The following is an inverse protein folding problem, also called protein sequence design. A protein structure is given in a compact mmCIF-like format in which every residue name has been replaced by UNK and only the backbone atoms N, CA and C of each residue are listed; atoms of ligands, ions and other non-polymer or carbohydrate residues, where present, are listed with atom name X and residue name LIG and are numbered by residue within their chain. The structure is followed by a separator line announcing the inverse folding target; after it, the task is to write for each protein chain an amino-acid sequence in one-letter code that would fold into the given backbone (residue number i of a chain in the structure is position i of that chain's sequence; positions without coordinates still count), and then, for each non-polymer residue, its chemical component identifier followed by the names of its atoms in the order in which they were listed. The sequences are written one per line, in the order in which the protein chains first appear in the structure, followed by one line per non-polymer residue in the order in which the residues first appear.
data_IF_414607501938
#
_entry.id   IF_414607501938
#
_cell.length_a   1.000
_cell.length_b   1.000
_cell.length_c   1.000
_cell.angle_alpha   90.00
_cell.angle_beta   90.00
_cell.angle_gamma   90.00
#
_symmetry.space_group_name_H-M   'P 1'
#
loop_
_entity.id
_entity.type
_entity.pdbx_description
1 polymer ?
#
# COMPACT_ATOMS: atom_id res chain seq x y z
N UNK A 1 -4.61 -16.73 2.99
CA UNK A 1 -4.02 -16.35 1.81
C UNK A 1 -2.29 -15.76 2.47
N UNK A 2 -1.49 -16.09 1.98
CA UNK A 2 -0.02 -15.51 2.67
C UNK A 2 -0.04 -14.63 2.33
N UNK A 3 -0.10 -13.64 0.99
CA UNK A 3 -0.10 -12.57 0.32
C UNK A 3 -0.99 -11.22 1.02
N UNK A 4 -2.12 -11.55 2.09
CA UNK A 4 -2.92 -10.95 2.63
C UNK A 4 -2.11 -10.17 3.91
N UNK A 5 -1.42 -11.46 4.40
CA UNK A 5 -0.61 -11.27 5.70
C UNK A 5 0.68 -10.17 5.34
N UNK A 6 1.40 -10.88 4.09
CA UNK A 6 1.87 -9.71 3.85
C UNK A 6 1.92 -8.53 3.03
N UNK A 7 1.30 -8.58 2.92
CA UNK A 7 0.38 -7.14 2.08
C UNK A 7 0.59 -5.95 3.30
N UNK A 8 -0.05 -6.98 4.71
CA UNK A 8 -0.16 -5.63 5.93
C UNK A 8 1.02 -5.12 6.64
N UNK A 9 1.83 -6.27 6.65
CA UNK A 9 3.53 -6.34 7.12
C UNK A 9 4.18 -4.96 6.11
N UNK A 10 4.07 -5.07 5.04
CA UNK A 10 4.66 -4.31 3.95
C UNK A 10 4.16 -2.95 3.94
N UNK A 11 3.33 -2.66 4.30
CA UNK A 11 2.49 -1.34 4.55
C UNK A 11 2.67 -1.28 5.86
N UNK A 12 2.64 -1.40 6.87
CA UNK A 12 3.18 -1.46 8.12
C UNK A 12 4.78 -1.04 7.92
N UNK A 13 5.88 -1.43 7.07
CA UNK A 13 6.93 -0.98 7.21
C UNK A 13 6.95 0.16 6.23
N UNK A 14 6.18 0.36 5.54
CA UNK A 14 5.97 2.12 4.81
C UNK A 14 5.76 2.78 5.68
N UNK A 15 4.71 2.18 6.58
CA UNK A 15 4.13 3.31 7.43
C UNK A 15 5.23 3.95 8.52
N UNK A 16 6.49 2.91 8.47
CA UNK A 16 7.47 3.23 9.59
C UNK A 16 8.75 3.61 8.94
N UNK A 17 8.90 4.02 8.06
CA UNK A 17 10.01 4.51 6.82
C UNK A 17 11.12 3.09 6.79
N UNK A 18 10.71 2.17 7.36
CA UNK A 18 11.69 0.85 7.16
C UNK A 18 11.83 -0.37 5.87
N UNK A 19 10.65 0.31 4.97
CA UNK A 19 10.70 -0.66 4.09
C UNK A 19 11.97 -0.59 3.41
N UNK A 20 12.59 -1.44 2.81
CA UNK A 20 13.59 -1.81 1.70
C UNK A 20 13.01 -1.70 0.08
N UNK A 21 13.67 -1.41 -0.46
CA UNK A 21 13.70 -1.50 -2.14
C UNK A 21 12.79 -3.02 -2.73
N UNK A 22 13.29 -3.76 -1.94
CA UNK A 22 13.23 -5.05 -2.66
C UNK A 22 11.35 -4.86 -2.18
N UNK A 23 11.58 -4.71 -0.87
CA UNK A 23 10.32 -5.04 0.07
C UNK A 23 8.58 -4.17 -0.66
N UNK A 24 9.42 -2.69 -0.96
CA UNK A 24 8.80 -1.66 -1.94
C UNK A 24 8.01 -2.42 -3.29
N UNK A 25 9.43 -2.93 -4.38
CA UNK A 25 8.86 -4.20 -5.44
C UNK A 25 7.68 -5.08 -5.35
N UNK A 26 8.06 -5.57 -4.20
CA UNK A 26 7.02 -6.65 -3.67
C UNK A 26 5.50 -6.63 -3.57
N UNK A 27 5.42 -4.79 -2.86
CA UNK A 27 4.48 -4.35 -2.19
C UNK A 27 3.39 -4.20 -3.62
N UNK A 28 4.11 -3.39 -4.41
CA UNK A 28 3.73 -2.81 -5.91
C UNK A 28 3.04 -4.11 -6.32
N UNK A 29 3.82 -5.38 -6.71
CA UNK A 29 2.87 -6.73 -7.25
C UNK A 29 2.06 -7.35 -6.40
N UNK A 30 1.96 -6.84 -5.57
CA UNK A 30 0.49 -7.50 -4.89
C UNK A 30 -0.32 -6.49 -5.05
N UNK A 31 -0.16 -4.96 -5.38
CA UNK A 31 -1.42 -4.14 -5.63
C UNK A 31 -1.40 -4.40 -6.80
N UNK A 32 -0.91 -4.34 -7.56
CA UNK A 32 -0.72 -4.78 -9.12
C UNK A 32 -1.95 -6.13 -9.40
N UNK A 33 -1.91 -7.41 -8.86
CA UNK A 33 -2.44 -8.60 -9.20
C UNK A 33 -3.22 -9.09 -7.81
N UNK A 34 -3.62 -7.86 -7.25
CA UNK A 34 -4.41 -8.25 -6.35
C UNK A 34 -5.01 -7.17 -5.51
N UNK A 35 -4.80 -5.97 -6.49
CA UNK A 35 -5.28 -4.59 -5.58
C UNK A 35 -7.47 -5.01 -6.06
N UNK A 36 -7.75 -5.52 -7.20
CA UNK A 36 -8.96 -5.03 -7.25
C UNK A 36 -9.54 -6.93 -6.40
N UNK A 37 -9.09 -7.42 -5.65
CA UNK A 37 -9.98 -7.93 -4.89
C UNK A 37 -10.54 -7.50 -3.74
N UNK A 38 -11.81 -7.60 -3.16
CA UNK A 38 -11.87 -7.56 -2.20
C UNK A 38 -11.73 -7.00 -1.13
N UNK A 39 -10.73 -8.45 -0.40
CA UNK A 39 -10.19 -8.02 0.90
C UNK A 39 -9.26 -7.42 0.84
N UNK A 40 -8.13 -7.67 0.16
CA UNK A 40 -7.01 -6.66 -0.88
C UNK A 40 -7.53 -5.03 -0.84
N UNK A 41 -8.70 -4.59 -1.05
CA UNK A 41 -8.82 -3.13 -1.31
C UNK A 41 -9.30 -2.72 0.17
N UNK A 42 -10.24 -3.73 0.64
CA UNK A 42 -10.75 -3.19 2.18
C UNK A 42 -8.85 -2.97 3.20
N UNK A 43 -8.01 -3.40 2.75
CA UNK A 43 -6.51 -3.37 3.50
C UNK A 43 -6.00 -2.10 3.24
N UNK A 44 -6.38 -2.03 1.87
CA UNK A 44 -5.54 -0.86 1.13
C UNK A 44 -6.56 0.92 1.52
N UNK A 45 -8.00 0.07 1.54
CA UNK A 45 -8.24 1.43 2.16
C UNK A 45 -8.69 1.85 3.37
N UNK A 46 -8.22 1.07 4.40
CA UNK A 46 -7.98 1.12 5.47
C UNK A 46 -6.48 1.67 5.68
N UNK A 47 -5.61 1.36 5.18
CA UNK A 47 -4.05 2.08 5.26
C UNK A 47 -4.21 3.39 4.34
N UNK A 48 -5.03 3.88 3.67
CA UNK A 48 -4.56 4.93 2.66
C UNK A 48 -6.20 6.08 3.93
N UNK A 49 -6.60 5.63 4.61
CA UNK A 49 -7.61 6.48 6.01
C UNK A 49 -6.59 6.59 6.56
N UNK A 50 -5.45 5.86 7.05
CA UNK A 50 -4.56 6.12 7.67
C UNK A 50 -3.18 7.05 7.66
N UNK A 51 -3.11 6.58 6.01
CA UNK A 51 -2.13 7.60 5.64
C UNK A 51 -2.11 8.79 5.44
N UNK A 52 -3.23 9.29 4.75
CA UNK A 52 -3.73 10.80 5.07
C UNK A 52 -3.85 11.29 6.40
N UNK A 53 -4.03 11.27 7.37
CA UNK A 53 -3.92 11.51 8.76
C UNK A 53 -2.69 11.77 9.25
N UNK A 54 -1.46 11.15 8.88
CA UNK A 54 -0.22 11.26 8.93
C UNK A 54 0.20 12.49 7.85
N UNK A 55 1.44 12.81 8.29
CA UNK A 55 2.26 14.17 7.45
C UNK A 55 3.45 13.34 7.27
N UNK A 56 3.25 12.22 5.94
CA UNK A 56 4.21 11.87 5.44
C UNK A 56 5.29 12.70 5.10
N UNK A 57 6.70 12.12 5.26
CA UNK A 57 8.09 12.94 5.37
C UNK A 57 8.75 12.79 4.13
N UNK A 58 8.09 11.84 3.58
CA UNK A 58 9.11 11.78 2.07
C UNK A 58 8.08 11.18 0.85
N UNK A 59 8.27 12.50 -0.32
CA UNK A 59 7.20 12.82 -1.27
C UNK A 59 7.44 12.20 -2.30
N UNK A 60 8.14 11.20 -2.16
CA UNK A 60 8.82 10.43 -3.71
C UNK A 60 8.07 8.94 -3.90
N UNK A 61 8.25 8.39 -2.44
CA UNK A 61 7.37 6.91 -1.99
C UNK A 61 6.08 7.15 -1.49
N UNK A 62 5.81 8.04 -1.61
CA UNK A 62 4.01 8.30 -1.34
C UNK A 62 3.56 8.45 -2.48
N UNK A 63 4.32 9.11 -3.59
CA UNK A 63 3.94 9.65 -5.00
C UNK A 63 3.13 8.43 -5.65
N UNK A 64 4.32 7.52 -5.45
CA UNK A 64 4.09 6.23 -6.26
C UNK A 64 2.80 5.62 -6.00
N UNK A 65 3.09 4.65 -4.58
CA UNK A 65 2.51 3.50 -3.97
C UNK A 65 1.26 4.25 -3.36
N UNK A 66 0.78 5.57 -3.39
CA UNK A 66 -0.45 6.00 -2.47
C UNK A 66 -1.42 6.84 -4.40
N UNK A 67 -0.32 6.84 -5.26
CA UNK A 67 -1.13 7.03 -6.42
C UNK A 67 -1.79 5.42 -6.88
N UNK A 68 -0.60 4.26 -6.87
CA UNK A 68 -1.57 2.77 -6.56
C UNK A 68 -2.71 3.17 -6.33
N UNK A 69 -2.73 3.16 -5.00
CA UNK A 69 -3.46 2.29 -3.90
C UNK A 69 -5.17 3.27 -4.36
N UNK A 70 -4.53 4.80 -4.27
CA UNK A 70 -5.85 5.83 -4.89
C UNK A 70 -6.77 5.30 -6.27
N UNK A 71 -6.06 4.85 -6.81
CA UNK A 71 -6.17 4.13 -8.19
C UNK A 71 -7.08 3.01 -8.06
N UNK A 72 -6.43 2.21 -7.09
CA UNK A 72 -7.19 0.42 -6.87
C UNK A 72 -8.71 1.23 -6.36
N UNK A 73 -8.56 2.43 -5.09
CA UNK A 73 -9.90 2.52 -4.19
C UNK A 73 -10.94 3.29 -5.05
N UNK A 74 -10.33 4.07 -5.77
CA UNK A 74 -11.33 5.04 -6.84
C UNK A 74 -11.80 4.98 -8.23
N UNK A 75 -11.11 4.09 -8.73
CA UNK A 75 -11.29 3.86 -10.11
C UNK A 75 -12.32 2.42 -10.35
N UNK A 76 -12.36 1.54 -9.36
CA UNK A 76 -13.55 0.44 -9.60
C UNK A 76 -14.07 0.50 -8.79
#
# INVERSE_FOLDING_TARGET
MKYKTQLRSLLDNLDNDTITRIELRILEGIIDRHGEEPDVMEILEKYWIKARKKKISDAHEECLIGGKIFFVIYNN
#
